data_IF_656877104355
#
_entry.id   IF_656877104355
#
_cell.length_a   1.000
_cell.length_b   1.000
_cell.length_c   1.000
_cell.angle_alpha   90.00
_cell.angle_beta   90.00
_cell.angle_gamma   90.00
#
_symmetry.space_group_name_H-M   'P 1'
#
loop_
_entity.id
_entity.type
_entity.pdbx_description
1 polymer ?
#
# COMPACT_ATOMS: atom_id res chain seq x y z
N UNK A 1 9.44 -22.04 -5.57
CA UNK A 1 8.39 -21.79 -4.51
C UNK A 1 7.06 -21.29 -4.42
N UNK A 2 5.79 -21.87 -4.29
CA UNK A 2 4.55 -21.04 -4.92
C UNK A 2 4.44 -20.17 -4.09
N UNK A 3 3.65 -18.82 -4.54
CA UNK A 3 3.62 -17.84 -4.48
C UNK A 3 2.58 -17.37 -3.15
N UNK A 4 2.81 -16.97 -2.18
CA UNK A 4 1.26 -17.17 -1.18
C UNK A 4 0.60 -16.21 -1.73
N UNK A 5 -1.05 -16.42 -1.66
CA UNK A 5 -1.80 -15.59 -2.25
C UNK A 5 -1.89 -13.85 -1.07
N UNK A 6 -1.95 -12.98 -1.53
CA UNK A 6 -1.60 -11.75 -1.30
C UNK A 6 -3.14 -11.23 -0.67
N UNK A 7 -3.44 -10.29 0.19
CA UNK A 7 -4.63 -9.49 0.22
C UNK A 7 -4.31 -7.72 0.15
N UNK A 8 -4.60 -7.17 -0.40
CA UNK A 8 -4.22 -5.86 -0.22
C UNK A 8 -5.25 -5.06 0.33
N UNK A 9 -4.98 -4.05 1.11
CA UNK A 9 -5.80 -3.21 2.02
C UNK A 9 -5.43 -1.66 2.06
N UNK A 10 -6.02 -1.03 1.51
CA UNK A 10 -6.07 0.72 1.46
C UNK A 10 -6.72 1.54 1.72
N UNK A 11 -6.65 2.63 1.49
CA UNK A 11 -7.86 3.60 2.31
C UNK A 11 -8.39 4.43 1.36
N UNK A 12 -7.74 4.49 0.09
CA UNK A 12 -7.71 5.12 -1.02
C UNK A 12 -9.12 4.13 -1.57
N UNK A 13 -10.41 4.58 -1.54
CA UNK A 13 -11.79 3.77 -2.33
C UNK A 13 -11.58 3.63 -3.46
N UNK A 14 -11.13 4.83 -4.02
CA UNK A 14 -10.90 4.97 -5.72
C UNK A 14 -9.99 4.19 -6.41
N UNK A 15 -9.00 4.20 -5.72
CA UNK A 15 -7.48 3.24 -6.14
C UNK A 15 -7.92 1.73 -5.92
N UNK A 16 -8.49 1.66 -5.10
CA UNK A 16 -8.96 -0.20 -4.26
C UNK A 16 -10.23 -0.19 -5.63
N UNK A 17 -11.23 0.73 -6.00
CA UNK A 17 -12.29 0.22 -7.01
C UNK A 17 -11.45 0.29 -7.98
N UNK A 18 -10.50 1.12 -8.60
CA UNK A 18 -9.69 0.96 -10.23
C UNK A 18 -8.92 -0.47 -10.13
N UNK A 19 -8.44 -0.96 -8.79
CA UNK A 19 -7.51 -2.60 -9.24
C UNK A 19 -8.73 -3.60 -9.47
N UNK A 20 -9.94 -3.60 -8.30
CA UNK A 20 -11.12 -4.79 -8.61
C UNK A 20 -11.67 -4.21 -10.03
N UNK A 21 -12.01 -3.38 -10.35
CA UNK A 21 -12.82 -3.42 -11.44
C UNK A 21 -11.78 -3.08 -12.85
N UNK A 22 -10.75 -3.42 -12.77
CA UNK A 22 -9.77 -3.43 -13.84
C UNK A 22 -10.03 -1.57 -14.87
N UNK A 23 -10.40 -0.70 -14.13
CA UNK A 23 -10.45 0.60 -14.57
C UNK A 23 -9.72 1.68 -14.66
N UNK A 24 -8.63 1.66 -15.52
CA UNK A 24 -8.05 2.72 -15.61
C UNK A 24 -8.20 4.27 -15.24
N UNK A 25 -7.46 5.35 -14.84
CA UNK A 25 -8.31 6.42 -14.72
C UNK A 25 -8.06 7.31 -15.78
N UNK A 26 -8.52 8.01 -16.31
CA UNK A 26 -9.11 9.02 -17.85
C UNK A 26 -7.79 9.53 -18.06
N UNK A 27 -6.83 10.01 -17.03
CA UNK A 27 -5.63 11.23 -16.90
C UNK A 27 -4.41 10.29 -17.37
N UNK A 28 -3.71 10.81 -18.33
CA UNK A 28 -2.69 9.92 -18.80
C UNK A 28 -1.58 9.78 -17.70
N UNK A 29 -1.41 10.86 -17.12
CA UNK A 29 -0.39 10.37 -16.20
C UNK A 29 -0.94 9.31 -15.15
N UNK A 30 -2.06 9.31 -14.92
CA UNK A 30 -2.10 8.40 -13.49
C UNK A 30 -3.38 7.02 -13.80
N UNK A 31 -3.18 7.07 -15.72
CA UNK A 31 -3.81 5.90 -16.38
C UNK A 31 -1.95 5.04 -16.65
N UNK A 32 -1.33 5.62 -16.24
CA UNK A 32 0.78 5.08 -16.53
C UNK A 32 0.64 4.88 -15.52
N UNK A 33 0.17 5.01 -14.03
CA UNK A 33 0.75 4.74 -12.85
C UNK A 33 0.31 3.70 -12.46
N UNK A 34 -1.14 3.60 -12.69
CA UNK A 34 -2.52 2.42 -12.72
C UNK A 34 -1.74 1.31 -13.95
N UNK A 35 -1.55 1.45 -14.90
CA UNK A 35 -0.96 0.10 -15.53
C UNK A 35 0.59 -0.42 -14.53
N UNK A 36 1.42 0.48 -14.03
CA UNK A 36 2.36 0.08 -13.28
C UNK A 36 2.22 -0.91 -12.25
N UNK A 37 1.15 -0.16 -11.53
CA UNK A 37 1.13 -0.75 -10.19
C UNK A 37 -0.03 -2.56 -10.84
N UNK A 38 -0.78 -2.32 -11.79
CA UNK A 38 -0.74 -3.47 -12.21
C UNK A 38 -0.87 -4.55 -12.44
N UNK A 39 0.64 -4.41 -13.80
CA UNK A 39 1.79 -5.24 -13.91
C UNK A 39 1.88 -6.14 -12.39
N UNK A 40 2.88 -5.02 -11.71
CA UNK A 40 3.06 -5.79 -10.38
C UNK A 40 2.52 -6.36 -9.71
N UNK A 41 1.11 -6.09 -9.39
CA UNK A 41 -0.31 -7.33 -9.02
C UNK A 41 -0.28 -8.36 -9.88
N UNK A 42 -0.22 -8.29 -11.03
CA UNK A 42 -0.47 -9.70 -12.05
C UNK A 42 0.71 -10.65 -11.90
N UNK A 43 2.03 -9.84 -11.35
CA UNK A 43 3.22 -11.23 -11.27
C UNK A 43 2.87 -11.60 -9.74
N UNK A 44 2.23 -10.95 -9.29
CA UNK A 44 2.18 -11.57 -7.55
C UNK A 44 0.26 -12.48 -7.66
N UNK A 45 0.55 -13.21 -6.67
CA UNK A 45 -0.88 -13.86 -6.93
C UNK A 45 -1.84 -12.82 -5.60
N UNK A 46 -2.07 -11.79 -6.11
CA UNK A 46 -2.87 -11.12 -5.31
C UNK A 46 -4.98 -11.91 -5.24
N UNK A 47 -5.08 -12.39 -3.98
CA UNK A 47 -6.55 -13.23 -3.61
C UNK A 47 -7.27 -11.59 -4.01
N UNK A 48 -7.22 -11.09 -3.45
CA UNK A 48 -7.88 -9.53 -2.86
C UNK A 48 -8.11 -8.55 -2.97
N UNK A 49 -8.66 -7.19 -2.89
CA UNK A 49 -8.57 -5.74 -2.23
C UNK A 49 -9.73 -5.61 -2.14
N UNK A 50 -9.31 -4.71 -0.51
CA UNK A 50 -9.80 -4.29 0.49
C UNK A 50 -10.14 -2.89 0.99
N UNK A 51 -11.11 -2.55 0.97
CA UNK A 51 -10.88 -0.69 1.16
C UNK A 51 -11.64 -0.61 2.84
N UNK A 52 -10.12 -0.13 3.51
CA UNK A 52 -10.62 0.03 5.31
C UNK A 52 -10.34 1.58 5.00
N UNK A 53 -11.16 1.90 6.10
CA UNK A 53 -10.48 3.47 6.88
C UNK A 53 -9.31 4.08 7.45
N UNK A 54 -8.87 5.13 7.06
CA UNK A 54 -7.88 5.49 7.25
C UNK A 54 -7.86 5.68 9.00
N UNK A 55 -8.43 4.99 9.34
CA UNK A 55 -8.53 5.29 10.70
C UNK A 55 -8.35 3.68 11.40
N UNK A 56 -7.95 2.48 10.08
CA UNK A 56 -7.77 0.93 10.30
C UNK A 56 -6.16 0.79 9.17
N UNK A 57 -5.39 1.51 8.32
CA UNK A 57 -4.70 1.92 7.73
C UNK A 57 -3.03 2.75 8.26
N UNK A 58 -2.89 2.05 9.77
CA UNK A 58 -2.59 3.32 10.40
C UNK A 58 -1.26 3.26 9.63
N UNK A 59 -0.09 1.70 9.95
CA UNK A 59 0.90 1.83 9.13
C UNK A 59 1.19 2.26 7.92
N UNK A 60 0.32 2.29 7.24
CA UNK A 60 0.97 2.58 5.52
C UNK A 60 0.69 4.49 6.35
N UNK A 61 -0.41 4.95 6.85
CA UNK A 61 -0.97 6.21 6.92
C UNK A 61 0.91 7.00 7.40
N UNK A 62 1.16 6.44 8.52
CA UNK A 62 2.03 6.75 9.49
C UNK A 62 3.62 6.79 8.32
N UNK A 63 3.75 5.98 7.43
CA UNK A 63 4.79 5.58 6.55
C UNK A 63 4.66 6.93 5.66
N UNK A 64 3.64 7.19 5.21
CA UNK A 64 3.55 8.47 4.30
C UNK A 64 3.66 9.69 4.49
N UNK A 65 2.64 9.80 5.92
CA UNK A 65 3.31 11.13 6.43
C UNK A 65 4.88 11.45 6.86
N UNK A 66 5.54 10.21 7.43
CA UNK A 66 6.46 10.27 7.92
C UNK A 66 7.88 10.82 6.67
N UNK A 67 7.25 9.88 5.36
CA UNK A 67 8.31 10.45 4.27
C UNK A 67 7.75 11.82 3.33
N UNK A 68 6.48 12.54 3.62
CA UNK A 68 5.66 13.53 3.56
C UNK A 68 6.71 14.81 4.02
N UNK A 69 6.77 14.91 5.58
CA UNK A 69 7.00 15.43 6.32
C UNK A 69 8.31 15.55 6.42
N UNK A 70 9.62 14.79 6.06
CA UNK A 70 10.74 14.62 5.78
C UNK A 70 11.24 14.97 4.55
N UNK A 71 10.44 14.80 3.66
CA UNK A 71 10.89 14.86 2.09
C UNK A 71 11.59 13.69 1.47
N UNK A 72 12.27 12.51 2.47
CA UNK A 72 13.06 11.86 1.46
C UNK A 72 12.38 10.38 1.69
N UNK A 73 12.77 9.36 1.28
CA UNK A 73 12.41 7.98 0.89
C UNK A 73 13.09 7.10 1.84
N UNK A 74 12.91 6.62 2.79
CA UNK A 74 13.70 5.90 3.88
C UNK A 74 12.99 4.01 3.87
N UNK A 75 13.97 3.22 3.68
CA UNK A 75 13.37 2.05 3.72
C UNK A 75 14.13 1.74 5.07
N UNK A 76 13.43 0.38 5.82
CA UNK A 76 13.60 -0.50 6.74
C UNK A 76 13.36 -2.05 6.31
N UNK A 77 14.03 -2.69 7.14
CA UNK A 77 14.20 -4.43 7.48
C UNK A 77 12.85 -4.15 7.72
N UNK A 78 12.08 -5.31 7.82
CA UNK A 78 11.09 -5.37 8.94
C UNK A 78 11.19 -7.17 9.69
N UNK A 79 11.56 -7.29 10.68
CA UNK A 79 11.42 -5.90 11.83
C UNK A 79 12.24 -5.01 11.83
N UNK A 80 12.21 -4.22 12.03
CA UNK A 80 12.92 -2.72 12.15
C UNK A 80 13.80 -2.80 13.81
N UNK A 81 14.95 -2.51 14.00
CA UNK A 81 15.68 -1.96 15.24
C UNK A 81 15.26 -0.09 15.05
N UNK A 82 15.50 0.28 14.46
CA UNK A 82 15.53 1.88 14.37
C UNK A 82 14.32 2.34 14.91
N UNK A 83 14.75 3.42 15.47
CA UNK A 83 12.86 4.19 15.95
C UNK A 83 12.78 4.54 15.10
N UNK A 84 12.79 5.04 13.82
CA UNK A 84 11.90 5.52 12.96
C UNK A 84 10.77 4.59 12.32
N UNK A 85 11.34 3.61 12.67
CA UNK A 85 10.73 2.60 11.84
C UNK A 85 9.65 1.68 12.64
N UNK A 86 10.81 1.67 14.15
CA UNK A 86 9.68 0.86 15.13
C UNK A 86 8.17 1.00 15.39
N UNK A 87 7.77 2.58 15.56
CA UNK A 87 6.98 3.12 15.60
C UNK A 87 5.76 2.98 14.76
N UNK A 88 6.11 2.77 13.22
CA UNK A 88 5.25 2.14 12.12
C UNK A 88 5.30 0.37 12.00
N UNK A 89 6.49 0.01 12.49
CA UNK A 89 6.33 -2.30 12.91
C UNK A 89 5.10 -1.65 14.03
N UNK A 90 5.22 -0.98 15.22
CA UNK A 90 4.05 -1.19 15.89
C UNK A 90 2.51 -0.72 15.95
N UNK A 91 2.65 -0.13 15.15
CA UNK A 91 0.83 0.14 14.63
C UNK A 91 0.14 -0.94 13.66
N UNK A 92 1.17 -2.50 13.22
CA UNK A 92 0.68 -3.48 12.48
C UNK A 92 -0.49 -4.07 13.27
N UNK A 93 -0.53 -4.40 14.55
CA UNK A 93 -1.66 -4.99 15.57
C UNK A 93 -3.28 -4.19 15.03
N UNK A 94 -3.02 -2.86 14.40
CA UNK A 94 -4.15 -2.43 14.29
C UNK A 94 -4.85 -2.51 12.99
N UNK A 95 -4.24 -2.79 12.03
CA UNK A 95 -4.34 -2.35 10.68
C UNK A 95 -4.91 -3.98 10.08
N UNK A 96 -5.33 -4.93 10.67
CA UNK A 96 -5.83 -6.24 9.94
C UNK A 96 -7.82 -6.18 10.94
#
# INVERSE_FOLDING_TARGET
MACVPLHVVGDSAMIIRQQKLHHPPKKSNLARLYHQSKRVADTMTILSWSHHYRANNKMADLAANHAMDSATSTQYPFPTARSSGKEISDLLEGDV
#
